data_IF_021233039942
#
_entry.id   IF_021233039942
#
_cell.length_a   1.000
_cell.length_b   1.000
_cell.length_c   1.000
_cell.angle_alpha   90.00
_cell.angle_beta   90.00
_cell.angle_gamma   90.00
#
_symmetry.space_group_name_H-M   'P 1'
#
loop_
_entity.id
_entity.type
_entity.pdbx_description
1 polymer ?
#
# COMPACT_ATOMS: atom_id res chain seq x y z
N UNK A 1 -24.42 5.59 -14.49
CA UNK A 1 -23.64 5.49 -15.65
C UNK A 1 -22.08 5.72 -15.03
N UNK A 2 -21.56 5.04 -15.33
CA UNK A 2 -19.86 5.44 -15.04
C UNK A 2 -19.10 6.34 -16.02
N UNK A 3 -18.96 7.14 -15.00
CA UNK A 3 -18.42 7.81 -15.72
C UNK A 3 -16.67 7.97 -16.40
N UNK A 4 -16.25 7.95 -17.42
CA UNK A 4 -14.95 7.76 -17.95
C UNK A 4 -13.91 8.49 -17.00
N UNK A 5 -13.19 7.65 -16.00
CA UNK A 5 -12.19 8.84 -15.37
C UNK A 5 -10.92 8.68 -16.35
N UNK A 6 -11.54 9.65 -17.62
CA UNK A 6 -10.13 10.10 -18.28
C UNK A 6 -8.61 10.09 -17.39
N UNK A 7 -7.72 10.80 -18.08
CA UNK A 7 -6.53 11.36 -17.36
C UNK A 7 -6.51 12.88 -16.49
N UNK A 8 -7.84 12.88 -16.02
CA UNK A 8 -8.11 14.26 -15.53
C UNK A 8 -7.31 14.09 -13.98
N UNK A 9 -7.41 15.45 -13.58
CA UNK A 9 -6.43 15.53 -12.40
C UNK A 9 -7.46 15.53 -11.56
N UNK A 10 -7.81 15.19 -9.62
CA UNK A 10 -8.58 15.23 -8.97
C UNK A 10 -7.77 16.53 -8.24
N UNK A 11 -8.83 17.50 -8.06
CA UNK A 11 -8.68 18.43 -6.69
C UNK A 11 -8.61 17.99 -5.63
N UNK A 12 -7.43 17.94 -4.98
CA UNK A 12 -7.51 17.47 -3.12
C UNK A 12 -7.30 18.82 -2.37
N UNK A 13 -7.96 18.77 -1.11
CA UNK A 13 -7.85 19.65 -0.11
C UNK A 13 -6.18 20.33 0.02
N UNK A 14 -5.99 21.43 0.24
CA UNK A 14 -4.25 21.57 0.22
C UNK A 14 -3.58 21.35 0.68
N UNK A 15 -3.66 20.74 1.92
CA UNK A 15 -2.96 20.03 3.28
C UNK A 15 -3.00 18.28 2.58
N UNK A 16 -3.37 17.71 1.35
CA UNK A 16 -3.13 16.62 0.98
C UNK A 16 -2.64 16.77 -0.36
N UNK A 17 -1.94 17.66 -0.91
CA UNK A 17 -0.84 17.79 -1.84
C UNK A 17 0.03 17.84 -1.57
N UNK A 18 1.17 17.95 -2.72
CA UNK A 18 1.93 18.82 -2.57
C UNK A 18 2.39 19.88 -3.56
N UNK A 19 1.54 20.07 -4.01
CA UNK A 19 1.44 21.14 -5.51
C UNK A 19 0.52 22.25 -4.98
N UNK A 20 1.19 23.18 -5.55
CA UNK A 20 0.33 24.72 -5.07
C UNK A 20 -0.93 24.46 -5.66
N UNK A 21 -2.03 23.97 -6.91
CA UNK A 21 -3.07 24.06 -7.21
C UNK A 21 -3.42 22.62 -6.79
N UNK A 22 -3.30 21.79 -6.06
CA UNK A 22 -3.91 20.95 -5.51
C UNK A 22 -4.49 19.78 -6.00
N UNK A 23 -3.88 19.84 -7.31
CA UNK A 23 -4.07 18.68 -8.73
C UNK A 23 -3.92 17.62 -9.12
N UNK A 24 -4.45 16.08 -8.66
CA UNK A 24 -3.75 15.04 -8.43
C UNK A 24 -3.71 14.05 -9.41
N UNK A 25 -3.06 13.51 -9.93
CA UNK A 25 -3.43 12.74 -11.36
C UNK A 25 -3.74 11.23 -10.81
N UNK A 26 -2.93 11.29 -9.52
CA UNK A 26 -3.20 9.72 -8.56
C UNK A 26 -2.95 10.22 -7.44
N UNK A 27 -4.03 9.74 -6.15
CA UNK A 27 -3.88 10.18 -4.78
C UNK A 27 -4.38 8.84 -4.34
N UNK A 28 -3.95 8.38 -2.90
CA UNK A 28 -4.24 7.62 -1.87
C UNK A 28 -6.06 7.72 -1.32
N UNK A 29 -6.10 6.44 -1.37
CA UNK A 29 -7.96 6.14 -1.14
C UNK A 29 -8.16 4.74 -0.19
N UNK A 30 -8.51 5.49 1.22
CA UNK A 30 -8.21 4.62 2.13
C UNK A 30 -9.49 5.05 3.22
N UNK A 31 -10.68 3.76 2.80
CA UNK A 31 -11.09 3.78 3.59
C UNK A 31 -11.45 3.94 5.25
N UNK A 32 -12.23 4.79 6.36
CA UNK A 32 -11.88 5.27 7.50
C UNK A 32 -11.90 3.83 7.94
N UNK A 33 -12.66 2.47 8.07
CA UNK A 33 -12.50 1.44 8.47
C UNK A 33 -12.05 0.64 8.61
N UNK A 34 -10.80 0.76 7.45
CA UNK A 34 -9.73 -0.10 7.50
C UNK A 34 -8.69 0.89 8.35
N UNK A 35 -8.72 2.21 8.16
CA UNK A 35 -7.37 2.48 9.27
C UNK A 35 -7.72 2.53 10.50
N UNK A 36 -9.19 2.84 11.10
CA UNK A 36 -9.57 2.25 12.43
C UNK A 36 -9.48 1.48 13.51
N UNK A 37 -9.65 -0.02 12.09
CA UNK A 37 -9.74 -1.12 12.44
C UNK A 37 -8.41 -1.38 13.32
N UNK A 38 -8.82 -2.90 14.21
CA UNK A 38 -7.92 -3.01 15.33
C UNK A 38 -6.69 -3.68 14.50
N UNK A 39 -6.83 -4.12 13.34
CA UNK A 39 -6.08 -5.02 13.13
C UNK A 39 -4.68 -4.26 12.30
N UNK A 40 -5.47 -2.91 11.50
CA UNK A 40 -4.59 -1.85 11.41
C UNK A 40 -3.79 -1.26 11.94
N UNK A 41 -4.24 -1.44 13.53
CA UNK A 41 -3.89 -0.29 14.26
C UNK A 41 -2.72 -1.06 15.36
N UNK A 42 -2.81 -2.63 15.28
CA UNK A 42 -1.81 -4.05 16.10
C UNK A 42 -0.68 -3.34 14.99
N UNK A 43 -0.63 -3.04 13.74
CA UNK A 43 0.75 -3.38 12.97
C UNK A 43 1.75 -2.01 13.62
N UNK A 44 2.92 -2.22 13.91
CA UNK A 44 3.72 -1.08 13.48
C UNK A 44 3.62 0.04 12.69
N UNK A 45 4.06 1.25 13.23
CA UNK A 45 3.58 2.42 12.29
C UNK A 45 4.22 2.39 11.12
N UNK A 46 5.74 1.34 10.89
CA UNK A 46 6.27 1.34 9.93
C UNK A 46 5.48 0.30 9.20
N UNK A 47 4.93 -0.79 9.11
CA UNK A 47 4.40 -1.77 8.61
C UNK A 47 3.11 -0.84 8.24
N UNK A 48 2.34 0.18 8.97
CA UNK A 48 0.87 0.63 8.60
C UNK A 48 1.95 2.06 7.40
N UNK A 49 2.87 2.22 7.44
CA UNK A 49 3.13 3.14 6.16
C UNK A 49 3.80 2.34 4.88
N UNK A 50 4.00 0.96 5.08
CA UNK A 50 4.62 0.35 3.84
C UNK A 50 3.33 -0.13 2.98
N UNK A 51 1.95 -0.80 3.86
CA UNK A 51 0.69 -0.48 3.59
C UNK A 51 0.11 0.58 2.91
N UNK A 52 0.26 1.69 2.92
CA UNK A 52 -0.44 3.01 2.60
C UNK A 52 0.68 2.87 1.32
N UNK A 53 2.25 2.87 1.47
CA UNK A 53 3.04 2.65 -0.17
C UNK A 53 2.40 1.84 -0.92
N UNK A 54 1.92 0.66 -0.44
CA UNK A 54 2.10 -0.38 -1.28
C UNK A 54 0.50 -0.29 -2.25
N UNK A 55 -0.36 0.57 -1.27
CA UNK A 55 -1.95 1.13 -1.98
C UNK A 55 -1.49 1.82 -2.87
N UNK A 56 -1.04 3.07 -2.76
CA UNK A 56 -0.43 4.03 -3.79
C UNK A 56 0.14 3.22 -5.18
N UNK A 57 1.27 2.77 -4.81
CA UNK A 57 2.06 2.41 -6.06
C UNK A 57 1.33 0.67 -6.83
N UNK A 58 0.27 0.20 -6.25
CA UNK A 58 -0.58 -0.46 -6.87
C UNK A 58 -1.50 -0.38 -7.60
N UNK A 59 -1.80 1.38 -7.78
CA UNK A 59 -2.33 2.02 -8.80
C UNK A 59 -3.87 1.33 -9.03
N UNK A 60 -4.45 0.85 -7.65
CA UNK A 60 -5.83 0.38 -7.70
C UNK A 60 -6.18 -0.69 -7.87
N UNK A 61 -4.63 -1.88 -8.15
CA UNK A 61 -4.74 -2.96 -8.44
C UNK A 61 -4.59 -4.39 -7.17
N UNK A 62 -5.21 -5.11 -7.33
CA UNK A 62 -5.07 -6.23 -6.31
C UNK A 62 -3.32 -6.57 -6.08
N UNK A 63 -3.33 -7.05 -7.27
CA UNK A 63 -1.87 -8.28 -7.76
C UNK A 63 -0.81 -7.18 -7.97
N UNK A 64 0.55 -6.64 -7.56
CA UNK A 64 1.39 -5.57 -8.01
C UNK A 64 3.13 -6.10 -7.42
N UNK A 65 3.41 -5.70 -8.15
CA UNK A 65 5.53 -6.10 -7.78
C UNK A 65 5.52 -4.48 -6.94
N UNK A 66 6.42 -4.65 -5.96
CA UNK A 66 6.88 -3.51 -5.08
C UNK A 66 8.65 -3.99 -5.20
N UNK A 67 9.22 -3.18 -5.53
CA UNK A 67 10.76 -3.72 -5.63
C UNK A 67 11.30 -3.03 -4.93
N UNK A 68 12.75 -3.61 -4.11
CA UNK A 68 13.41 -3.15 -2.85
C UNK A 68 14.05 -1.23 -3.15
N UNK A 69 14.01 -1.08 -4.76
CA UNK A 69 14.48 -0.16 -5.17
C UNK A 69 13.13 1.14 -5.29
N UNK A 70 11.46 0.27 -5.33
CA UNK A 70 10.73 1.05 -5.11
C UNK A 70 10.52 1.49 -3.52
N UNK A 71 10.87 0.74 -3.04
CA UNK A 71 11.16 1.09 -1.14
C UNK A 71 11.83 2.15 -0.54
N UNK A 72 12.90 1.99 -0.85
CA UNK A 72 14.02 2.87 -0.23
C UNK A 72 14.20 4.33 -1.33
N UNK A 73 14.21 4.13 -2.60
CA UNK A 73 13.87 5.47 -3.31
C UNK A 73 13.17 6.30 -3.56
N UNK A 74 12.11 5.64 -3.58
CA UNK A 74 10.64 6.26 -3.62
C UNK A 74 10.25 6.67 -2.51
N UNK A 75 10.28 5.61 -1.75
CA UNK A 75 9.55 5.39 0.08
C UNK A 75 10.66 6.10 1.17
N UNK A 76 11.63 5.85 1.06
CA UNK A 76 12.76 6.36 2.20
C UNK A 76 13.06 5.10 2.96
N UNK A 77 12.15 4.16 2.76
CA UNK A 77 12.72 2.72 3.28
C UNK A 77 14.18 2.29 3.30
N UNK A 78 14.61 1.76 4.33
CA UNK A 78 15.58 0.95 4.51
C UNK A 78 15.20 -0.41 4.28
N UNK A 79 16.45 -1.03 3.73
CA UNK A 79 16.10 -2.57 3.18
C UNK A 79 15.54 -3.40 4.57
N UNK A 80 16.10 -3.57 5.40
CA UNK A 80 16.30 -4.09 6.65
C UNK A 80 14.58 -4.00 7.13
N UNK A 81 14.24 -2.62 7.30
CA UNK A 81 12.71 -2.04 7.81
C UNK A 81 11.80 -2.79 6.92
N UNK A 82 12.17 -2.73 5.56
CA UNK A 82 11.49 -2.86 4.49
C UNK A 82 11.06 -4.48 4.66
N UNK A 83 11.76 -5.44 4.58
CA UNK A 83 11.81 -6.67 5.05
C UNK A 83 11.03 -7.22 6.15
N UNK A 84 11.64 -6.18 7.34
CA UNK A 84 9.91 -6.63 8.50
C UNK A 84 8.93 -6.03 8.88
N UNK A 85 9.06 -4.55 7.62
CA UNK A 85 7.67 -4.79 7.45
C UNK A 85 6.31 -5.48 6.84
N UNK A 86 7.29 -6.42 5.77
CA UNK A 86 6.82 -7.17 4.84
C UNK A 86 6.50 -8.30 5.87
N UNK A 87 7.31 -8.82 6.36
CA UNK A 87 6.83 -10.30 6.79
C UNK A 87 5.69 -9.68 8.12
N UNK A 88 5.50 -8.71 8.82
CA UNK A 88 4.97 -8.32 9.36
C UNK A 88 3.43 -8.63 9.01
N UNK A 89 3.34 -7.39 7.79
CA UNK A 89 2.01 -7.77 6.86
C UNK A 89 1.58 -8.95 6.32
N UNK A 90 2.34 -9.63 6.06
CA UNK A 90 2.12 -11.10 5.69
C UNK A 90 1.38 -11.89 7.10
N UNK A 91 2.25 -11.74 7.94
CA UNK A 91 1.49 -12.55 8.71
C UNK A 91 0.31 -11.74 9.40
N UNK A 92 0.22 -10.70 9.30
CA UNK A 92 -1.85 -9.92 9.72
C UNK A 92 -2.54 -10.33 8.57
N UNK A 93 -2.08 -11.18 7.54
CA UNK A 93 -3.01 -10.64 6.74
C UNK A 93 -3.41 -9.87 5.79
N UNK A 94 -2.61 -8.80 5.36
CA UNK A 94 -2.95 -7.90 4.44
C UNK A 94 -2.39 -7.84 3.42
N UNK A 95 -1.47 -9.06 3.04
CA UNK A 95 -0.58 -9.72 1.93
C UNK A 95 -0.34 -10.75 2.07
N UNK A 96 -0.23 -11.07 0.68
CA UNK A 96 0.49 -12.22 0.23
C UNK A 96 1.54 -12.05 -0.59
N UNK A 97 2.32 -13.10 -0.14
CA UNK A 97 3.82 -12.90 -1.37
C UNK A 97 3.94 -14.09 -1.89
N UNK A 98 4.01 -13.56 -3.28
CA UNK A 98 4.50 -14.33 -4.23
C UNK A 98 5.95 -14.20 -4.69
N UNK A 99 6.41 -15.16 -4.00
CA UNK A 99 8.34 -14.72 -4.54
C UNK A 99 8.79 -15.37 -6.15
N UNK A 100 9.49 -14.40 -6.79
CA UNK A 100 9.95 -14.49 -7.73
C UNK A 100 11.38 -14.93 -7.71
N UNK A 101 11.62 -15.11 -7.03
CA UNK A 101 13.43 -15.49 -6.70
C UNK A 101 13.92 -16.08 -7.65
N UNK A 102 13.14 -17.32 -8.34
CA UNK A 102 13.80 -18.10 -9.32
C UNK A 102 14.04 -17.34 -10.91
N UNK A 103 13.22 -16.26 -10.39
CA UNK A 103 13.26 -15.50 -12.14
C UNK A 103 14.06 -14.30 -11.87
N UNK A 104 14.49 -14.26 -11.05
CA UNK A 104 15.33 -13.06 -10.76
C UNK A 104 14.40 -11.93 -10.96
N UNK A 105 12.76 -11.97 -10.08
CA UNK A 105 12.22 -10.60 -10.40
C UNK A 105 11.91 -10.23 -9.12
N UNK A 106 11.46 -8.86 -8.98
CA UNK A 106 11.04 -8.30 -8.00
C UNK A 106 9.75 -9.39 -7.21
N UNK A 107 9.42 -9.64 -6.04
CA UNK A 107 8.66 -10.03 -5.56
C UNK A 107 7.15 -9.86 -5.97
N UNK A 108 6.36 -10.60 -6.20
CA UNK A 108 5.10 -10.32 -6.47
C UNK A 108 4.11 -10.16 -5.08
N UNK A 109 3.15 -8.92 -4.88
CA UNK A 109 2.60 -9.65 -3.90
C UNK A 109 0.94 -9.05 -4.28
N UNK A 110 0.25 -9.46 -3.11
CA UNK A 110 -1.32 -9.22 -3.61
C UNK A 110 -1.99 -8.83 -1.89
N UNK A 111 -2.98 -8.25 -2.31
CA UNK A 111 -3.79 -7.25 -1.23
C UNK A 111 -4.58 -8.79 -0.55
N UNK A 112 -4.15 -8.70 0.79
CA UNK A 112 -5.20 -9.97 1.44
C UNK A 112 -6.31 -9.21 2.43
N UNK A 113 -7.84 -9.90 1.83
CA UNK A 113 -8.91 -9.56 2.99
C UNK A 113 -8.67 -10.49 3.96
N UNK A 114 -7.72 -11.42 4.25
CA UNK A 114 -7.98 -12.21 5.53
C UNK A 114 -7.64 -11.45 7.03
N UNK A 115 -7.25 -10.50 7.33
CA UNK A 115 -7.44 -9.27 8.30
C UNK A 115 -8.90 -9.18 8.55
N UNK A 116 -9.55 -8.57 7.56
CA UNK A 116 -11.00 -8.47 7.77
C UNK A 116 -11.66 -9.40 8.52
N UNK A 117 -11.18 -10.99 8.00
CA UNK A 117 -12.61 -11.86 8.60
C UNK A 117 -11.65 -12.61 9.34
N UNK A 118 -10.38 -12.33 10.00
CA UNK A 118 -9.82 -12.50 11.42
C UNK A 118 -10.37 -12.53 12.57
N UNK A 119 -10.49 -13.38 13.91
CA UNK A 119 -11.84 -13.59 14.50
C UNK A 119 -10.47 -13.02 15.55
N UNK A 120 -10.86 -11.62 16.26
CA UNK A 120 -10.24 -11.56 17.64
C UNK A 120 -10.03 -12.54 18.43
N UNK A 121 -8.76 -12.71 19.22
CA UNK A 121 -8.69 -14.13 19.89
C UNK A 121 -9.36 -14.03 21.44
#
# INVERSE_FOLDING_TARGET
MPRKRSAEHCTVLPWLSGKADCKEGRFLQIGNSLFLSKAFQALSAGSQFLYLCMALESGGKRAFIFPLSSATKKYGLKPASFRRYIEELVKAGFIVRHSMANLRQPNEYEFSLSWKTARPP
#
